data_IF_263215995511
#
_entry.id   IF_263215995511
#
_cell.length_a   1.000
_cell.length_b   1.000
_cell.length_c   1.000
_cell.angle_alpha   90.00
_cell.angle_beta   90.00
_cell.angle_gamma   90.00
#
_symmetry.space_group_name_H-M   'P 1'
#
loop_
_entity.id
_entity.type
_entity.pdbx_description
1 polymer ?
#
# COMPACT_ATOMS: atom_id res chain seq x y z
N UNK A 1 0.92 -17.65 -12.22
CA UNK A 1 1.52 -16.16 -12.40
C UNK A 1 0.06 -14.91 -11.52
N UNK A 2 1.06 -14.37 -10.28
CA UNK A 2 0.34 -12.90 -9.95
C UNK A 2 -0.04 -12.46 -11.27
N UNK A 3 -1.32 -11.70 -10.82
CA UNK A 3 -1.53 -10.60 -11.65
C UNK A 3 -1.65 -9.29 -10.78
N UNK A 4 -1.19 -8.52 -11.43
CA UNK A 4 -1.11 -6.99 -11.08
C UNK A 4 -2.48 -6.64 -10.30
N UNK A 5 -3.91 -7.07 -9.94
CA UNK A 5 -4.95 -7.00 -9.86
C UNK A 5 -5.08 -7.76 -8.38
N UNK A 6 -4.00 -8.75 -8.29
CA UNK A 6 -3.90 -9.72 -6.96
C UNK A 6 -2.81 -9.30 -6.51
N UNK A 7 -1.87 -8.63 -6.96
CA UNK A 7 -0.78 -8.09 -5.86
C UNK A 7 -1.26 -6.77 -5.46
N UNK A 8 -2.15 -5.89 -6.08
CA UNK A 8 -2.73 -4.75 -5.80
C UNK A 8 -3.66 -4.88 -4.61
N UNK A 9 -4.55 -5.87 -4.77
CA UNK A 9 -5.09 -6.88 -3.73
C UNK A 9 -4.86 -6.82 -2.28
N UNK A 10 -3.41 -7.50 -2.52
CA UNK A 10 -2.33 -8.29 -1.85
C UNK A 10 -2.23 -7.05 -0.71
N UNK A 11 -1.66 -5.59 -0.99
CA UNK A 11 -0.83 -4.63 -0.83
C UNK A 11 -2.01 -4.14 -0.12
N UNK A 12 -3.40 -3.56 -0.55
CA UNK A 12 -4.54 -3.20 0.22
C UNK A 12 -4.55 -3.79 1.19
N UNK A 13 -4.95 -5.38 1.33
CA UNK A 13 -4.94 -5.82 2.01
C UNK A 13 -3.83 -5.74 3.85
N UNK A 14 -2.64 -5.32 3.54
CA UNK A 14 -1.32 -4.90 4.60
C UNK A 14 -2.09 -3.62 5.55
N UNK A 15 -1.50 -4.40 6.60
CA UNK A 15 -2.06 -3.06 7.70
C UNK A 15 -1.06 -2.04 7.54
N UNK A 16 -1.09 -0.75 7.42
CA UNK A 16 -0.43 0.08 7.14
C UNK A 16 0.72 0.52 8.14
N UNK A 17 -0.01 0.57 9.76
CA UNK A 17 0.64 0.84 10.96
C UNK A 17 1.57 -0.38 11.44
N UNK A 18 1.40 -1.39 10.54
CA UNK A 18 2.59 -3.04 10.46
C UNK A 18 4.00 -2.01 9.09
N UNK A 19 3.23 -2.28 8.24
CA UNK A 19 4.33 -1.23 7.53
C UNK A 19 5.13 -0.17 7.80
N UNK A 20 4.38 0.57 8.33
CA UNK A 20 4.94 1.88 9.09
C UNK A 20 6.50 1.42 9.81
N UNK A 21 5.94 0.40 10.89
CA UNK A 21 6.72 -0.12 11.75
C UNK A 21 7.55 -1.10 11.48
N UNK A 22 7.65 -1.31 10.14
CA UNK A 22 9.11 -2.49 9.82
C UNK A 22 9.70 -1.42 9.00
N UNK A 23 9.03 -0.20 7.98
CA UNK A 23 10.23 0.63 7.71
C UNK A 23 10.94 1.09 8.57
N UNK A 24 10.40 1.61 10.03
CA UNK A 24 11.39 2.12 10.89
C UNK A 24 12.03 1.54 11.78
N UNK A 25 12.32 -0.10 11.36
CA UNK A 25 13.30 -1.11 11.94
C UNK A 25 14.09 -1.59 11.24
N UNK A 26 13.61 -1.58 9.73
CA UNK A 26 14.89 -1.76 8.85
C UNK A 26 15.84 -1.05 8.60
N UNK A 27 17.58 -2.26 8.90
CA UNK A 27 18.79 -1.35 9.13
C UNK A 27 19.23 -1.50 7.29
N UNK A 28 18.71 -2.22 6.43
CA UNK A 28 18.90 -1.99 4.97
C UNK A 28 18.11 -1.10 4.29
N UNK A 29 18.83 -0.21 3.57
CA UNK A 29 18.37 1.19 3.13
C UNK A 29 17.76 0.65 1.94
N UNK A 30 17.90 -0.41 1.10
CA UNK A 30 17.65 -0.99 -0.43
C UNK A 30 15.83 -1.37 -0.03
N UNK A 31 16.24 -2.80 1.28
CA UNK A 31 15.01 -3.07 1.93
C UNK A 31 13.81 -2.09 2.29
N UNK A 32 13.89 -1.03 3.08
CA UNK A 32 13.41 0.51 3.46
C UNK A 32 12.82 1.13 2.36
N UNK A 33 13.63 0.99 0.95
CA UNK A 33 13.08 1.61 0.24
C UNK A 33 12.08 0.62 -0.32
N UNK A 34 11.69 -0.25 -0.59
CA UNK A 34 11.13 -1.65 -1.17
C UNK A 34 10.04 -1.33 -0.27
N UNK A 35 9.99 -1.22 0.95
CA UNK A 35 8.57 -0.98 2.15
C UNK A 35 7.98 -0.05 1.79
N UNK A 36 8.82 1.09 1.81
CA UNK A 36 8.60 2.50 1.89
C UNK A 36 7.23 2.57 0.01
N UNK A 37 7.57 1.96 -0.67
CA UNK A 37 6.83 2.25 -2.34
C UNK A 37 5.70 1.05 -1.88
N UNK A 38 5.73 -0.10 -1.28
CA UNK A 38 4.91 -0.39 -0.84
C UNK A 38 3.45 0.22 -0.11
N UNK A 39 4.39 0.55 0.71
CA UNK A 39 3.59 1.73 1.67
C UNK A 39 3.04 2.72 1.07
N UNK A 40 3.58 3.65 0.05
CA UNK A 40 3.13 4.71 -0.95
C UNK A 40 2.01 3.84 -1.73
N UNK A 41 1.87 2.86 -2.24
CA UNK A 41 1.11 2.32 -3.04
C UNK A 41 -0.24 1.95 -2.63
N UNK A 42 -0.18 1.17 -1.17
CA UNK A 42 -1.16 1.12 -0.37
C UNK A 42 -1.56 2.69 -0.38
N UNK A 43 -1.49 3.18 0.20
CA UNK A 43 -2.45 4.75 0.19
C UNK A 43 -2.94 5.27 -0.72
N UNK A 44 -2.27 5.07 -2.41
CA UNK A 44 -2.94 5.26 -3.26
C UNK A 44 -4.20 4.77 -3.70
N UNK A 45 -3.69 2.96 -3.23
CA UNK A 45 -5.08 2.59 -3.98
C UNK A 45 -6.37 3.08 -2.84
N UNK A 46 -5.87 3.05 -1.15
CA UNK A 46 -7.27 3.52 -0.22
C UNK A 46 -7.71 4.82 -0.70
N UNK A 47 -6.87 5.77 -1.16
CA UNK A 47 -7.37 7.28 -2.05
C UNK A 47 -8.15 6.83 -3.26
N UNK A 48 -7.61 6.31 -3.69
CA UNK A 48 -8.63 5.68 -5.18
C UNK A 48 -9.76 5.02 -4.87
N UNK A 49 -10.17 4.15 -3.90
CA UNK A 49 -11.00 3.86 -3.10
C UNK A 49 -12.21 4.66 -2.88
N UNK A 50 -11.68 5.76 -1.92
CA UNK A 50 -12.08 6.98 -1.23
C UNK A 50 -12.81 7.58 -2.15
N UNK A 51 -12.19 7.60 -3.34
CA UNK A 51 -12.31 8.89 -4.34
C UNK A 51 -13.48 8.37 -5.28
N UNK A 52 -13.10 6.76 -5.82
CA UNK A 52 -14.18 6.19 -6.27
C UNK A 52 -15.68 5.93 -5.35
N UNK A 53 -15.68 6.11 -4.11
CA UNK A 53 -16.50 5.63 -3.61
C UNK A 53 -17.32 7.41 -3.37
N UNK A 54 -16.43 8.24 -2.92
CA UNK A 54 -17.33 9.77 -2.80
C UNK A 54 -17.90 10.01 -4.21
N UNK A 55 -17.44 10.05 -5.58
CA UNK A 55 -18.09 9.59 -6.90
C UNK A 55 -19.03 9.22 -6.90
N UNK A 56 -19.36 8.36 -6.22
CA UNK A 56 -21.15 7.25 -6.21
C UNK A 56 -22.14 8.27 -5.72
N UNK A 57 -21.56 9.60 -4.65
CA UNK A 57 -22.62 10.25 -3.84
C UNK A 57 -23.22 11.48 -4.28
N UNK A 58 -22.40 11.54 -5.82
CA UNK A 58 -23.21 12.72 -6.81
C UNK A 58 -24.10 12.85 -7.24
#
# INVERSE_FOLDING_TARGET
>A
MITPEQLDQAILNMDICELDKKIMNISNPDEAKFWSTIYDRNLQLNQKEIINNKEFIR
#
